data_IF_612029513516
#
_entry.id   IF_612029513516
#
_cell.length_a   1.000
_cell.length_b   1.000
_cell.length_c   1.000
_cell.angle_alpha   90.00
_cell.angle_beta   90.00
_cell.angle_gamma   90.00
#
_symmetry.space_group_name_H-M   'P 1'
#
loop_
_entity.id
_entity.type
_entity.pdbx_description
1 polymer ?
#
# COMPACT_ATOMS: atom_id res chain seq x y z
N UNK A 1 8.74 9.11 2.09
CA UNK A 1 8.65 7.81 1.90
C UNK A 1 10.48 7.74 2.04
N UNK A 2 10.55 6.22 3.14
CA UNK A 2 11.92 5.98 3.24
C UNK A 2 12.03 4.50 2.54
N UNK A 3 13.12 4.78 2.16
CA UNK A 3 14.58 3.63 0.73
C UNK A 3 15.15 3.22 1.60
N UNK A 4 14.81 1.62 1.25
CA UNK A 4 15.83 0.60 1.97
C UNK A 4 16.24 -0.54 0.89
N UNK A 5 17.54 -0.59 0.81
CA UNK A 5 17.93 -1.72 0.12
C UNK A 5 18.35 -2.95 0.38
N UNK A 6 17.61 -4.08 0.41
CA UNK A 6 17.60 -5.28 0.76
C UNK A 6 18.96 -6.29 -0.42
N UNK A 7 19.38 -6.99 0.16
CA UNK A 7 19.74 -8.11 -0.34
C UNK A 7 19.87 -9.89 0.40
N UNK A 8 19.23 -10.93 -0.03
CA UNK A 8 18.85 -11.91 0.63
C UNK A 8 18.73 -11.94 1.86
N UNK A 9 17.42 -11.30 1.95
CA UNK A 9 16.58 -11.01 3.41
C UNK A 9 17.44 -10.00 4.27
N UNK A 10 18.48 -9.44 3.45
CA UNK A 10 19.10 -8.39 4.74
C UNK A 10 19.36 -7.29 4.09
N UNK A 11 19.58 -6.09 5.08
CA UNK A 11 19.70 -4.31 4.58
C UNK A 11 20.80 -4.57 4.73
N UNK A 12 21.06 -3.60 3.18
CA UNK A 12 22.60 -3.22 2.90
C UNK A 12 22.65 -1.70 2.81
N UNK A 13 21.89 -1.02 2.64
CA UNK A 13 22.06 0.61 2.36
C UNK A 13 20.65 1.17 2.51
N UNK A 14 20.67 2.38 3.25
CA UNK A 14 19.32 3.92 2.86
C UNK A 14 19.60 4.07 1.71
N UNK A 15 19.03 4.63 1.25
CA UNK A 15 18.79 5.83 -0.08
C UNK A 15 18.72 5.00 -1.63
N UNK A 16 18.07 5.65 -2.06
CA UNK A 16 18.48 4.98 -3.82
C UNK A 16 19.68 4.71 -4.52
N UNK A 17 19.98 3.42 -4.84
CA UNK A 17 20.97 3.44 -5.45
C UNK A 17 20.81 2.39 -6.86
N UNK A 18 21.51 3.44 -7.90
CA UNK A 18 21.05 3.01 -9.25
C UNK A 18 22.03 1.33 -9.33
N UNK A 19 23.14 1.43 -9.05
CA UNK A 19 24.08 0.43 -9.37
C UNK A 19 23.90 -1.05 -9.01
N UNK A 20 22.85 -0.73 -7.96
CA UNK A 20 22.03 -2.12 -7.24
C UNK A 20 21.48 -3.04 -7.94
N UNK A 21 20.48 -1.90 -9.31
CA UNK A 21 19.74 -2.34 -9.93
C UNK A 21 18.62 -3.38 -9.47
N UNK A 22 18.23 -2.56 -8.34
CA UNK A 22 17.30 -3.06 -7.54
C UNK A 22 15.94 -3.07 -7.71
N UNK A 23 14.94 -3.52 -7.46
CA UNK A 23 13.80 -4.07 -8.33
C UNK A 23 13.21 -3.27 -6.77
N UNK A 24 12.11 -1.93 -6.86
CA UNK A 24 11.79 -0.96 -6.23
C UNK A 24 10.47 -2.14 -5.69
N UNK A 25 9.90 -2.06 -4.09
CA UNK A 25 8.96 -2.37 -3.96
C UNK A 25 8.28 -1.72 -3.00
N UNK A 26 6.84 -0.96 -3.05
CA UNK A 26 6.57 -1.01 -1.64
C UNK A 26 6.45 -1.51 -0.73
N UNK A 27 6.43 -1.07 0.80
CA UNK A 27 6.51 -1.42 1.64
C UNK A 27 5.54 -0.64 2.95
N UNK A 28 4.83 -1.67 4.27
CA UNK A 28 4.10 -1.12 5.30
C UNK A 28 5.20 -1.48 6.49
N UNK A 29 5.13 -0.45 7.18
CA UNK A 29 5.62 -0.75 8.39
C UNK A 29 4.78 -1.84 9.49
N UNK A 30 5.04 -2.94 9.69
CA UNK A 30 3.93 -4.14 10.53
C UNK A 30 3.75 -3.50 11.78
N UNK A 31 4.19 -2.51 12.34
CA UNK A 31 3.91 -2.18 13.63
C UNK A 31 2.83 -1.68 13.86
N UNK A 32 2.13 -0.70 12.75
CA UNK A 32 1.21 0.05 12.87
C UNK A 32 0.73 -0.17 11.60
N UNK A 33 0.73 -1.18 10.77
CA UNK A 33 -0.11 -1.49 9.74
C UNK A 33 -1.59 -2.28 10.17
N UNK A 34 -2.40 -1.46 9.15
CA UNK A 34 -3.85 -1.90 9.43
C UNK A 34 -4.50 -2.50 8.28
N UNK A 35 -5.27 -3.51 8.72
CA UNK A 35 -6.26 -4.37 8.05
C UNK A 35 -6.78 -3.68 6.76
N UNK A 36 -6.72 -3.67 5.92
CA UNK A 36 -7.59 -2.82 4.52
C UNK A 36 -8.07 -4.18 4.06
N UNK A 37 -9.08 -4.02 3.02
CA UNK A 37 -9.97 -4.30 1.79
C UNK A 37 -10.36 -3.82 0.82
N UNK A 38 -10.35 -4.56 -0.20
CA UNK A 38 -10.56 -3.97 -1.76
C UNK A 38 -11.84 -4.82 -2.55
N UNK A 39 -12.91 -3.99 -2.84
CA UNK A 39 -13.53 -4.61 -3.30
C UNK A 39 -13.28 -4.46 -4.96
N UNK A 40 -12.67 -5.14 -6.00
CA UNK A 40 -12.08 -5.36 -7.49
C UNK A 40 -13.09 -5.20 -8.42
N UNK A 41 -12.86 -4.80 -9.75
CA UNK A 41 -14.03 -4.71 -10.67
C UNK A 41 -14.91 -6.11 -11.22
N UNK A 42 -14.26 -7.23 -10.67
CA UNK A 42 -14.62 -8.65 -10.78
C UNK A 42 -15.50 -9.05 -9.98
N UNK A 43 -15.71 -8.28 -8.68
CA UNK A 43 -16.38 -8.25 -7.03
C UNK A 43 -15.94 -9.52 -6.44
N UNK A 44 -14.68 -9.29 -6.64
CA UNK A 44 -13.77 -10.49 -5.46
C UNK A 44 -13.25 -9.48 -4.56
N UNK A 45 -13.14 -9.20 -3.27
CA UNK A 45 -12.36 -8.77 -2.38
C UNK A 45 -11.05 -9.45 -2.17
N UNK A 46 -10.23 -8.87 -2.16
CA UNK A 46 -8.40 -8.44 -1.87
C UNK A 46 -8.76 -7.69 0.33
N UNK A 47 -7.77 -8.79 0.14
CA UNK A 47 -7.37 -8.57 1.62
C UNK A 47 -5.67 -8.26 1.47
N UNK A 48 -5.62 -6.93 2.56
CA UNK A 48 -4.16 -6.69 2.61
C UNK A 48 -3.54 -5.60 3.80
N UNK A 49 -2.64 -5.31 4.21
CA UNK A 49 -2.23 -4.86 5.24
C UNK A 49 -1.49 -2.82 4.71
N UNK A 50 -2.43 -1.98 5.24
CA UNK A 50 -2.43 -0.60 4.71
C UNK A 50 -1.30 0.01 5.86
N UNK A 51 -0.86 1.64 5.67
CA UNK A 51 -0.23 2.39 6.51
C UNK A 51 -1.16 2.92 7.57
N UNK A 52 -0.50 3.30 8.84
CA UNK A 52 -1.65 4.24 9.40
C UNK A 52 -2.20 4.98 9.56
N UNK A 53 -1.97 6.09 8.24
CA UNK A 53 -2.23 7.71 7.85
C UNK A 53 -3.25 7.17 6.85
N UNK A 54 -3.93 5.54 6.47
CA UNK A 54 -5.13 5.68 6.07
C UNK A 54 -6.36 5.60 7.01
N UNK A 55 -5.97 5.86 8.58
CA UNK A 55 -7.37 6.04 9.34
C UNK A 55 -7.69 7.74 8.88
N UNK A 56 -6.59 8.56 8.87
CA UNK A 56 -7.24 9.98 8.61
C UNK A 56 -8.47 10.10 7.50
N UNK A 57 -8.27 9.24 6.34
CA UNK A 57 -9.21 9.39 5.53
C UNK A 57 -10.35 9.39 5.63
N UNK A 58 -11.38 10.23 4.74
CA UNK A 58 -12.57 10.01 5.12
C UNK A 58 -13.23 9.52 4.20
N UNK A 59 -14.48 8.89 4.14
CA UNK A 59 -15.36 7.95 3.18
C UNK A 59 -15.76 9.48 1.87
N UNK A 60 -15.37 8.47 0.93
CA UNK A 60 -15.27 9.12 -0.42
C UNK A 60 -13.79 9.56 -0.88
N UNK A 61 -12.81 9.61 -0.23
CA UNK A 61 -11.66 10.18 -0.83
C UNK A 61 -11.11 9.14 -1.63
N UNK A 62 -10.89 9.67 -2.78
CA UNK A 62 -10.11 8.76 -4.18
C UNK A 62 -8.58 8.73 -3.66
N UNK A 63 -7.60 7.33 -3.14
CA UNK A 63 -6.52 7.60 -3.26
C UNK A 63 -5.93 6.54 -4.41
N UNK A 64 -4.24 6.34 -4.34
CA UNK A 64 -3.68 5.83 -5.04
C UNK A 64 -2.88 4.98 -3.94
N UNK A 65 -2.92 3.65 -3.91
CA UNK A 65 -2.50 2.56 -3.23
C UNK A 65 -1.00 2.26 -4.46
N UNK A 66 0.35 2.38 -4.07
CA UNK A 66 1.18 2.97 -4.87
C UNK A 66 1.32 1.31 -5.86
N UNK A 67 1.63 1.71 -6.85
CA UNK A 67 2.25 0.59 -7.85
C UNK A 67 1.22 -0.60 -7.54
N UNK A 68 0.34 -0.07 -7.22
CA UNK A 68 -1.11 -1.45 -7.18
C UNK A 68 -2.09 -0.38 -8.73
N UNK A 69 -3.18 0.36 -7.56
CA UNK A 69 -4.27 0.99 -8.60
C UNK A 69 -5.13 2.32 -7.64
N UNK A 70 -5.43 3.14 -8.34
CA UNK A 70 -6.59 4.12 -7.32
C UNK A 70 -7.81 3.64 -6.80
N UNK A 71 -8.06 4.15 -5.45
CA UNK A 71 -9.53 3.30 -5.26
C UNK A 71 -9.83 4.85 -4.86
N UNK A 72 -11.31 4.49 -4.43
CA UNK A 72 -11.92 5.09 -2.77
C UNK A 72 -12.13 4.12 -1.66
N UNK A 73 -11.94 5.00 -0.99
CA UNK A 73 -12.30 4.73 0.27
C UNK A 73 -14.28 4.41 0.63
N UNK A 74 -14.63 3.52 0.97
CA UNK A 74 -16.59 3.18 0.52
C UNK A 74 -16.94 3.16 2.40
N UNK A 75 -16.38 2.58 2.99
CA UNK A 75 -16.39 2.08 4.32
C UNK A 75 -14.83 2.26 5.12
N UNK A 76 -15.35 3.48 6.40
CA UNK A 76 -14.05 3.59 6.87
C UNK A 76 -13.99 3.02 8.57
N UNK A 77 -15.34 2.58 8.84
CA UNK A 77 -15.10 0.91 9.85
C UNK A 77 -14.04 -0.37 9.47
N UNK A 78 -14.57 -0.50 8.18
CA UNK A 78 -13.63 -1.85 7.92
C UNK A 78 -13.04 -1.45 7.11
N UNK A 79 -12.21 -0.36 6.76
CA UNK A 79 -11.31 0.30 5.86
C UNK A 79 -11.57 -0.47 4.59
N UNK A 80 -12.80 -0.30 3.84
CA UNK A 80 -13.24 -1.14 2.61
C UNK A 80 -12.86 -0.40 1.55
N UNK A 81 -12.37 -0.38 0.59
CA UNK A 81 -12.09 0.50 -0.77
C UNK A 81 -12.52 -0.23 -1.94
N UNK A 82 -13.06 0.44 -2.96
CA UNK A 82 -13.88 0.15 -4.29
C UNK A 82 -12.89 0.27 -5.18
N UNK A 83 -12.02 -0.73 -5.66
CA UNK A 83 -11.11 -0.39 -7.24
C UNK A 83 -11.43 0.67 -8.47
N UNK A 84 -10.89 1.11 -8.41
CA UNK A 84 -11.18 2.29 -9.81
C UNK A 84 -10.13 2.04 -11.11
N UNK A 85 -9.72 2.06 -11.18
CA UNK A 85 -7.97 1.76 -12.30
C UNK A 85 -6.78 1.80 -11.87
N UNK A 86 -6.12 0.92 -12.71
CA UNK A 86 -4.59 0.89 -12.33
C UNK A 86 -3.79 2.04 -13.10
#
# INVERSE_FOLDING_TARGET
MHLFNFKDSTFISEEYDQELKAKIIHCVPVKDAIDVHVLMADGSTVKGKGEHALKDLKEGEVIQFERQFFCRLDDKEKMLFVYAHD
#
